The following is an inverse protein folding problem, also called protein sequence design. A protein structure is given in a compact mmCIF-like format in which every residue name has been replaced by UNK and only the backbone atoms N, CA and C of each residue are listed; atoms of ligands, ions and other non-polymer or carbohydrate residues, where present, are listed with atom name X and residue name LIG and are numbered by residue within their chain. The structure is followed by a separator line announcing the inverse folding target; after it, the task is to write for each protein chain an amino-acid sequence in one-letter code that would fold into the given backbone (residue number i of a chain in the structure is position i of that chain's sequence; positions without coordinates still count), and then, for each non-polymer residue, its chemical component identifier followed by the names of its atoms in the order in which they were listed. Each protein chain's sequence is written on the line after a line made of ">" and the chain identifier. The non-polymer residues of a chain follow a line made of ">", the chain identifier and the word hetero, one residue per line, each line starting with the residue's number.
data_IF_049916608299
#
_entry.id   IF_049916608299
#
_cell.length_a   1.000
_cell.length_b   1.000
_cell.length_c   1.000
_cell.angle_alpha   90.00
_cell.angle_beta   90.00
_cell.angle_gamma   90.00
#
_symmetry.space_group_name_H-M   'P 1'
#
loop_
_entity.id
_entity.type
_entity.pdbx_description
1 polymer ?
#
# COMPACT_ATOMS: atom_id res chain seq x y z
N UNK A 1 4.50 10.59 -9.52
CA UNK A 1 3.09 9.56 -9.64
C UNK A 1 2.42 9.35 -8.05
N UNK A 2 1.24 8.89 -7.88
CA UNK A 2 0.93 8.94 -6.58
C UNK A 2 0.13 7.37 -6.79
N UNK A 3 0.83 6.19 -5.83
CA UNK A 3 0.27 4.90 -5.82
C UNK A 3 -0.09 4.93 -4.36
N UNK A 4 -1.33 3.94 -4.73
CA UNK A 4 -2.08 3.62 -3.53
C UNK A 4 -2.08 2.15 -3.33
N UNK A 5 -1.79 1.71 -2.16
CA UNK A 5 -2.07 0.01 -1.65
C UNK A 5 -3.52 -0.25 -1.02
N UNK A 6 -4.58 -0.58 -1.13
CA UNK A 6 -5.94 -0.85 -0.53
C UNK A 6 -5.76 -1.60 0.07
N UNK A 7 -5.10 -3.18 0.04
CA UNK A 7 -4.84 -3.83 1.26
C UNK A 7 -3.57 -4.47 1.32
N UNK A 8 -3.12 -3.57 2.54
CA UNK A 8 -1.38 -3.89 2.53
C UNK A 8 -1.08 -4.67 3.72
N UNK A 9 -2.39 -5.40 4.09
CA UNK A 9 -1.74 -6.14 5.33
C UNK A 9 -1.59 -7.45 4.73
N UNK A 10 -2.58 -7.59 3.73
CA UNK A 10 -2.55 -9.19 3.38
C UNK A 10 -1.08 -9.32 2.11
N UNK A 11 -0.69 -8.25 1.46
CA UNK A 11 0.36 -8.41 0.73
C UNK A 11 1.70 -8.37 1.14
N UNK A 12 1.66 -7.64 3.05
CA UNK A 12 2.84 -7.73 3.45
C UNK A 12 2.48 -7.26 4.70
N UNK A 13 2.33 -8.11 5.54
CA UNK A 13 1.97 -8.18 6.61
C UNK A 13 3.23 -7.34 8.34
N UNK A 14 4.55 -6.60 6.68
CA UNK A 14 5.40 -6.14 7.69
C UNK A 14 6.55 -6.89 7.87
N UNK A 15 6.65 -7.57 7.40
CA UNK A 15 8.01 -8.43 7.39
C UNK A 15 8.50 -8.33 6.08
N UNK A 16 8.02 -7.20 5.14
CA UNK A 16 8.84 -6.57 3.91
C UNK A 16 9.15 -5.37 4.11
N UNK A 17 9.89 -4.46 3.59
CA UNK A 17 9.72 -3.35 2.98
C UNK A 17 9.00 -2.80 1.72
N UNK A 18 8.46 -1.58 1.65
CA UNK A 18 7.89 -0.27 0.73
C UNK A 18 8.94 0.20 0.07
N UNK A 19 10.02 0.26 0.43
CA UNK A 19 10.91 1.04 -0.12
C UNK A 19 11.23 1.55 -1.81
N UNK A 20 10.97 0.19 -2.23
CA UNK A 20 11.12 -0.05 -3.74
C UNK A 20 10.06 0.86 -4.15
N UNK A 21 8.53 0.66 -3.88
CA UNK A 21 7.69 1.45 -4.22
C UNK A 21 7.65 3.27 -4.33
N UNK A 22 8.46 3.41 -2.72
CA UNK A 22 8.69 5.20 -2.76
C UNK A 22 9.40 5.67 -3.71
N UNK A 23 10.36 4.28 -4.35
CA UNK A 23 10.90 5.15 -5.30
C UNK A 23 10.42 5.39 -6.72
N UNK A 24 9.34 4.87 -7.42
CA UNK A 24 8.60 5.27 -8.19
C UNK A 24 7.63 6.33 -8.01
N UNK A 25 7.46 6.83 -6.62
CA UNK A 25 6.25 7.73 -6.66
C UNK A 25 5.95 8.04 -5.01
N UNK A 26 4.65 9.04 -4.83
CA UNK A 26 4.18 9.21 -3.55
C UNK A 26 3.23 7.98 -2.90
N UNK A 27 3.71 7.18 -1.68
CA UNK A 27 2.95 5.70 -1.61
C UNK A 27 2.33 6.36 -0.13
N UNK A 28 0.49 5.66 -0.50
CA UNK A 28 0.16 5.64 1.22
C UNK A 28 -0.26 4.14 0.80
N UNK A 29 -0.41 3.48 2.02
CA UNK A 29 -0.88 2.47 2.27
C UNK A 29 -1.89 2.30 3.26
N UNK A 30 -2.89 1.45 2.91
CA UNK A 30 -3.85 0.80 3.76
C UNK A 30 -3.66 -0.27 4.46
N UNK A 31 -4.21 -0.55 4.96
CA UNK A 31 -3.99 -1.81 6.40
C UNK A 31 -5.12 -2.52 5.35
N UNK A 32 -6.77 -2.25 5.43
CA UNK A 32 -7.56 -2.94 4.65
C UNK A 32 -8.28 -1.47 3.99
N UNK A 33 -8.98 -2.05 2.84
CA UNK A 33 -10.20 -1.46 2.60
C UNK A 33 -11.43 -1.79 2.07
N UNK A 34 -12.65 -1.73 2.52
CA UNK A 34 -13.96 -2.31 2.31
C UNK A 34 -14.09 -1.82 0.65
N UNK A 35 -15.07 -2.34 -0.38
CA UNK A 35 -15.35 -2.10 -1.65
C UNK A 35 -15.82 -0.55 -1.63
N UNK A 36 -16.35 -0.27 -0.53
CA UNK A 36 -17.32 1.26 -0.22
C UNK A 36 -16.15 2.42 -0.03
N UNK A 37 -14.98 2.23 0.18
CA UNK A 37 -13.84 2.81 0.78
C UNK A 37 -13.06 2.79 -0.68
N UNK A 38 -13.35 2.41 -1.61
CA UNK A 38 -12.10 2.12 -2.70
C UNK A 38 -12.40 2.80 -3.73
#
# INVERSE_FOLDING_TARGET
>A
MKIVVLDGNTLNPGDLSWGLLQTLGDVTVYERTTPEEA
#
